data_IF_465811525076
#
_entry.id   IF_465811525076
#
_cell.length_a   1.000
_cell.length_b   1.000
_cell.length_c   1.000
_cell.angle_alpha   90.00
_cell.angle_beta   90.00
_cell.angle_gamma   90.00
#
_symmetry.space_group_name_H-M   'P 1'
#
loop_
_entity.id
_entity.type
_entity.pdbx_description
1 polymer ?
#
# COMPACT_ATOMS: atom_id res chain seq x y z
N UNK A 1 -5.39 -24.60 -28.97
CA UNK A 1 -6.24 -23.07 -28.08
C UNK A 1 -5.56 -23.80 -26.81
N UNK A 2 -4.02 -23.35 -26.30
CA UNK A 2 -3.48 -23.87 -25.31
C UNK A 2 -4.17 -23.05 -24.24
N UNK A 3 -4.51 -23.44 -22.88
CA UNK A 3 -5.08 -22.84 -21.85
C UNK A 3 -3.25 -22.31 -21.04
N UNK A 4 -3.01 -21.08 -21.26
CA UNK A 4 -2.29 -20.65 -20.45
C UNK A 4 -2.33 -20.28 -19.14
N UNK A 5 -1.76 -21.16 -18.36
CA UNK A 5 -1.93 -21.27 -16.86
C UNK A 5 -0.86 -20.09 -16.13
N UNK A 6 -1.45 -18.86 -16.46
CA UNK A 6 -0.84 -17.91 -15.54
C UNK A 6 -0.92 -17.83 -14.17
N UNK A 7 -0.69 -19.05 -13.30
CA UNK A 7 -0.11 -18.49 -12.24
C UNK A 7 0.57 -17.44 -12.09
N UNK A 8 -0.28 -16.42 -11.65
CA UNK A 8 1.11 -14.55 -12.01
C UNK A 8 1.64 -14.93 -10.53
N UNK A 9 2.94 -15.48 -10.22
CA UNK A 9 3.70 -15.37 -8.96
C UNK A 9 4.62 -14.28 -9.53
N UNK A 10 3.98 -13.13 -9.21
CA UNK A 10 4.52 -11.81 -9.06
C UNK A 10 4.53 -11.46 -7.55
N UNK A 11 5.55 -12.44 -7.01
CA UNK A 11 5.80 -11.66 -5.45
C UNK A 11 6.47 -10.66 -5.86
N UNK A 12 5.72 -9.39 -5.68
CA UNK A 12 6.13 -7.72 -5.02
C UNK A 12 6.17 -8.21 -3.40
N UNK A 13 7.65 -7.62 -3.14
CA UNK A 13 8.02 -7.77 -1.99
C UNK A 13 7.64 -6.44 -0.80
N UNK A 14 7.25 -6.23 0.29
CA UNK A 14 7.60 -5.39 1.04
C UNK A 14 7.99 -5.54 2.08
N UNK A 15 9.38 -5.48 2.53
CA UNK A 15 10.17 -5.66 2.87
C UNK A 15 10.85 -4.38 3.45
N UNK A 16 10.41 -3.53 4.77
CA UNK A 16 11.48 -2.80 4.88
C UNK A 16 12.44 -3.05 5.85
N UNK A 17 13.42 -2.56 5.68
CA UNK A 17 14.26 -2.20 6.13
C UNK A 17 15.08 -1.41 6.99
N UNK A 18 15.53 -1.22 8.31
CA UNK A 18 15.76 -0.67 9.24
C UNK A 18 17.45 0.02 8.69
N UNK A 19 17.22 1.50 8.67
CA UNK A 19 18.71 2.31 8.45
C UNK A 19 18.76 3.42 8.83
N UNK A 20 20.28 3.81 9.18
CA UNK A 20 20.20 5.04 9.62
C UNK A 20 20.96 6.15 9.10
N UNK A 21 20.62 7.29 9.06
CA UNK A 21 21.41 8.60 7.79
C UNK A 21 21.16 9.71 8.34
N UNK A 22 22.77 10.24 8.97
CA UNK A 22 23.03 11.20 9.41
C UNK A 22 22.13 11.75 10.67
N UNK A 23 22.18 10.51 11.39
CA UNK A 23 21.84 10.56 12.80
C UNK A 23 19.91 10.13 12.77
N UNK A 24 19.57 9.72 11.93
CA UNK A 24 18.43 9.79 11.87
C UNK A 24 17.68 8.02 11.64
N UNK A 25 16.76 7.61 12.37
CA UNK A 25 16.79 6.18 11.99
C UNK A 25 15.65 6.53 10.98
N UNK A 26 14.97 5.61 10.19
CA UNK A 26 14.13 5.12 8.89
C UNK A 26 14.31 3.77 8.76
N UNK A 27 13.14 3.42 8.38
CA UNK A 27 12.66 2.09 7.92
C UNK A 27 12.35 2.41 6.23
N UNK A 28 12.88 2.06 5.28
CA UNK A 28 12.70 1.52 3.73
C UNK A 28 12.40 0.57 3.28
N UNK A 29 11.48 0.37 2.08
CA UNK A 29 11.20 -0.76 1.11
C UNK A 29 11.41 -0.13 -0.28
N UNK A 30 11.88 -1.00 -0.91
CA UNK A 30 12.21 -0.99 -2.25
C UNK A 30 12.42 -2.46 -2.92
N UNK A 31 11.21 -2.19 -4.05
CA UNK A 31 11.22 -3.36 -4.55
C UNK A 31 10.63 -2.85 -6.33
N UNK A 32 10.17 -3.94 -7.18
CA UNK A 32 10.58 -3.85 -8.46
C UNK A 32 9.68 -5.23 -9.30
N UNK A 33 8.65 -5.50 -9.88
CA UNK A 33 8.37 -6.60 -10.32
C UNK A 33 7.38 -5.98 -11.35
N UNK A 34 7.35 -7.55 -12.57
CA UNK A 34 6.55 -7.46 -13.87
C UNK A 34 4.99 -7.81 -13.94
N UNK A 35 4.02 -6.59 -14.11
CA UNK A 35 2.54 -7.42 -13.86
C UNK A 35 2.52 -7.78 -15.52
N UNK A 36 2.33 -8.71 -15.91
CA UNK A 36 1.89 -9.57 -17.18
C UNK A 36 0.47 -9.09 -18.16
N UNK A 37 0.78 -7.44 -17.83
CA UNK A 37 -1.25 -7.27 -18.29
C UNK A 37 -0.82 -5.77 -18.90
N UNK A 38 -1.08 -5.27 -20.02
CA UNK A 38 -1.11 -4.23 -20.47
C UNK A 38 -1.28 -2.40 -19.76
N UNK A 39 -0.47 -1.80 -19.52
CA UNK A 39 0.04 -0.54 -19.15
C UNK A 39 -1.32 0.17 -18.75
N UNK A 40 -2.30 0.38 -19.93
CA UNK A 40 -3.44 0.88 -19.68
C UNK A 40 -4.56 0.18 -18.63
N UNK A 41 -4.36 -0.95 -18.73
CA UNK A 41 -5.40 -1.59 -17.81
C UNK A 41 -4.53 -2.05 -16.50
N UNK A 42 -3.25 -2.04 -16.41
CA UNK A 42 -2.99 -1.93 -15.14
C UNK A 42 -2.80 -0.62 -14.10
N UNK A 43 -2.45 0.20 -15.27
CA UNK A 43 -2.64 1.91 -14.81
C UNK A 43 -4.32 1.96 -14.11
N UNK A 44 -5.14 1.46 -14.47
CA UNK A 44 -6.77 1.74 -15.02
C UNK A 44 -6.94 1.23 -13.25
N UNK A 45 -6.69 -0.27 -13.38
CA UNK A 45 -6.82 -1.08 -12.22
C UNK A 45 -6.30 -0.34 -10.71
N UNK A 46 -4.90 -0.19 -11.17
CA UNK A 46 -4.08 0.43 -9.57
C UNK A 46 -4.35 1.60 -9.05
N UNK A 47 -5.39 2.74 -10.28
CA UNK A 47 -5.87 4.17 -10.13
C UNK A 47 -6.99 3.72 -9.19
N UNK A 48 -8.02 3.14 -9.65
CA UNK A 48 -9.09 2.61 -8.96
C UNK A 48 -8.50 1.82 -7.20
N UNK A 49 -7.67 1.17 -7.00
CA UNK A 49 -7.44 0.57 -5.86
C UNK A 49 -6.60 1.74 -4.87
N UNK A 50 -5.73 2.49 -5.45
CA UNK A 50 -5.21 3.62 -4.59
C UNK A 50 -5.77 4.92 -4.52
N UNK A 51 -6.30 5.35 -5.46
CA UNK A 51 -7.38 6.53 -5.16
C UNK A 51 -8.95 6.75 -5.08
N UNK A 52 -9.40 5.74 -4.75
CA UNK A 52 -10.89 5.37 -4.48
C UNK A 52 -10.95 4.64 -3.08
N UNK A 53 -11.71 4.73 -2.42
CA UNK A 53 -12.34 4.55 -1.26
C UNK A 53 -12.90 3.11 -1.03
N UNK A 54 -12.45 2.62 -0.51
CA UNK A 54 -12.59 0.56 -0.89
C UNK A 54 -14.00 0.84 -0.49
N UNK A 55 -15.11 1.14 -0.01
CA UNK A 55 -16.45 1.21 0.25
C UNK A 55 -16.75 1.39 -1.51
N UNK A 56 -16.84 2.47 -1.71
CA UNK A 56 -16.86 2.96 -2.94
C UNK A 56 -16.56 1.73 -4.32
N UNK A 57 -15.63 1.38 -4.03
CA UNK A 57 -14.74 0.13 -4.79
C UNK A 57 -15.66 -1.10 -4.74
N UNK A 58 -16.30 -1.29 -3.76
CA UNK A 58 -17.12 -2.82 -3.63
C UNK A 58 -18.46 -2.71 -4.29
N UNK A 59 -19.25 -0.87 -4.26
CA UNK A 59 -20.89 -0.83 -4.19
C UNK A 59 -21.00 -0.39 -6.23
N UNK A 60 -19.89 -0.27 -6.73
CA UNK A 60 -19.76 0.50 -7.88
C UNK A 60 -18.86 0.13 -8.71
N UNK A 61 -18.97 -1.04 -9.91
CA UNK A 61 -18.68 -2.13 -11.40
C UNK A 61 -18.38 -0.44 -12.26
N UNK A 62 -19.00 0.71 -11.91
CA UNK A 62 -18.72 1.91 -12.94
C UNK A 62 -17.85 2.80 -12.21
N UNK A 63 -17.13 2.91 -11.37
CA UNK A 63 -16.47 3.25 -10.52
C UNK A 63 -15.77 4.63 -11.56
N UNK A 64 -16.03 5.96 -11.49
CA UNK A 64 -15.92 6.98 -12.23
C UNK A 64 -14.14 7.28 -11.96
N UNK A 65 -13.40 7.77 -13.24
CA UNK A 65 -12.23 7.85 -12.98
C UNK A 65 -11.77 8.32 -11.82
N UNK A 66 -10.84 8.02 -10.65
CA UNK A 66 -10.86 8.67 -9.55
C UNK A 66 -9.80 9.69 -10.44
N UNK A 67 -10.09 10.99 -8.92
CA UNK A 67 -9.63 12.29 -8.48
C UNK A 67 -7.88 12.08 -8.31
N UNK A 68 -7.04 12.86 -9.22
CA UNK A 68 -5.58 12.82 -8.92
C UNK A 68 -4.98 13.15 -7.75
N UNK A 69 -6.31 13.50 -6.31
CA UNK A 69 -5.21 13.84 -5.28
C UNK A 69 -6.31 12.90 -4.42
N UNK A 70 -5.97 12.50 -3.32
CA UNK A 70 -7.11 12.09 -2.53
C UNK A 70 -6.31 12.43 -0.78
N UNK A 71 -7.34 12.16 -0.10
CA UNK A 71 -6.70 12.51 1.71
C UNK A 71 -8.00 11.78 2.16
N UNK A 72 -7.43 10.36 2.81
CA UNK A 72 -7.69 9.67 4.11
C UNK A 72 -7.75 9.43 5.34
N UNK A 73 -8.73 9.00 5.89
CA UNK A 73 -8.26 8.55 7.44
C UNK A 73 -9.13 7.42 7.75
N UNK A 74 -8.15 6.25 8.56
CA UNK A 74 -8.41 5.39 8.50
C UNK A 74 -7.67 4.85 9.89
N UNK A 75 -8.62 3.78 10.76
CA UNK A 75 -7.68 3.07 11.40
C UNK A 75 -7.71 1.69 10.78
N UNK A 76 -6.49 1.09 11.20
CA UNK A 76 -5.80 -0.35 10.79
C UNK A 76 -5.77 -0.88 11.91
N UNK A 77 -6.56 -2.25 11.74
CA UNK A 77 -6.07 -2.98 13.06
C UNK A 77 -4.97 -4.04 12.73
N UNK A 78 -3.86 -4.24 13.39
CA UNK A 78 -2.80 -5.24 12.71
C UNK A 78 -3.03 -6.52 13.84
N UNK A 79 -2.99 -7.43 13.76
CA UNK A 79 -3.52 -8.66 14.12
C UNK A 79 -2.22 -9.37 14.36
N UNK A 80 -1.53 -9.32 15.69
CA UNK A 80 0.10 -9.67 16.12
C UNK A 80 -0.08 -10.92 17.11
N UNK A 81 1.13 -11.61 17.32
CA UNK A 81 1.53 -13.09 17.63
C UNK A 81 -0.01 -13.07 19.12
N UNK A 82 -0.10 -14.25 19.48
CA UNK A 82 -1.09 -14.64 20.79
C UNK A 82 -2.71 -13.80 20.91
N UNK A 83 -3.28 -13.49 19.59
CA UNK A 83 -4.69 -13.09 19.37
C UNK A 83 -4.51 -11.62 20.00
N UNK A 84 -3.46 -10.73 20.21
CA UNK A 84 -3.17 -9.31 20.42
C UNK A 84 -3.54 -8.84 18.90
N UNK A 85 -4.33 -7.54 19.13
CA UNK A 85 -4.68 -6.51 18.00
C UNK A 85 -4.15 -5.20 18.38
N UNK A 86 -3.10 -4.97 17.40
CA UNK A 86 -2.97 -3.61 17.55
C UNK A 86 -3.52 -2.68 16.77
N UNK A 87 -3.92 -1.41 16.95
CA UNK A 87 -4.80 -0.27 16.94
C UNK A 87 -3.89 0.70 16.25
N UNK A 88 -3.52 1.19 14.81
CA UNK A 88 -3.01 1.96 14.31
C UNK A 88 -4.06 3.04 13.34
N UNK A 89 -3.99 4.54 13.84
CA UNK A 89 -4.55 5.37 13.06
C UNK A 89 -3.67 6.40 11.97
N UNK A 90 -4.08 5.92 10.70
CA UNK A 90 -3.65 5.94 9.78
C UNK A 90 -4.29 7.63 8.78
N UNK A 91 -3.50 8.62 8.70
CA UNK A 91 -3.66 9.86 7.94
C UNK A 91 -2.80 9.76 6.57
N UNK A 92 -3.39 10.01 5.84
CA UNK A 92 -2.38 9.43 4.28
C UNK A 92 -3.03 10.53 3.53
N UNK A 93 -2.21 11.15 2.40
CA UNK A 93 -2.30 12.03 1.18
C UNK A 93 -2.04 11.45 -0.03
N UNK A 94 -2.33 11.28 -0.82
CA UNK A 94 -1.84 10.46 -2.43
C UNK A 94 -2.08 11.77 -3.49
N UNK A 95 -0.98 11.39 -4.30
CA UNK A 95 -1.38 12.15 -5.80
C UNK A 95 -0.96 11.14 -6.60
N UNK A 96 -2.18 11.00 -7.75
CA UNK A 96 -1.54 9.90 -9.04
C UNK A 96 -1.39 11.30 -9.88
N UNK A 97 0.11 11.36 -10.86
CA UNK A 97 0.49 12.18 -11.53
C UNK A 97 1.27 11.34 -13.12
N UNK A 98 0.09 11.63 -13.92
CA UNK A 98 0.15 10.98 -15.39
C UNK A 98 1.27 12.23 -16.24
N UNK A 99 2.08 10.76 -16.66
CA UNK A 99 3.25 11.64 -17.60
C UNK A 99 2.82 10.42 -19.02
N UNK A 100 3.74 10.87 -19.95
CA UNK A 100 3.63 10.60 -21.70
C UNK A 100 4.07 8.47 -21.47
N UNK A 101 4.69 8.34 -20.44
CA UNK A 101 5.47 7.05 -20.75
C UNK A 101 5.17 6.40 -19.01
N UNK A 102 4.61 6.73 -18.09
CA UNK A 102 4.24 6.47 -16.80
C UNK A 102 3.33 6.97 -16.09
N UNK A 103 2.99 6.44 -15.46
CA UNK A 103 1.96 6.80 -13.81
C UNK A 103 2.67 6.61 -12.70
N UNK A 104 2.88 7.90 -11.89
CA UNK A 104 3.25 8.21 -10.37
C UNK A 104 2.79 7.97 -9.64
N UNK A 105 2.04 7.77 -8.14
CA UNK A 105 1.75 7.38 -7.19
C UNK A 105 2.78 7.84 -6.25
N UNK A 106 2.07 9.56 -5.49
CA UNK A 106 3.15 9.59 -4.51
C UNK A 106 2.11 10.19 -3.09
N UNK A 107 2.66 9.35 -2.06
CA UNK A 107 2.15 10.14 -0.74
C UNK A 107 2.78 10.22 0.43
N UNK A 108 2.25 10.54 1.50
CA UNK A 108 2.87 11.19 2.52
C UNK A 108 1.77 10.72 3.73
N UNK A 109 2.16 9.94 4.65
CA UNK A 109 1.28 8.93 5.41
C UNK A 109 1.42 9.48 7.38
N UNK A 110 0.98 9.74 7.99
CA UNK A 110 1.54 10.04 9.38
C UNK A 110 0.93 8.59 10.27
N UNK A 111 1.03 7.76 10.84
CA UNK A 111 0.47 6.73 11.75
C UNK A 111 0.41 7.04 13.14
N UNK A 112 -0.45 7.03 13.91
CA UNK A 112 -0.44 6.94 15.26
C UNK A 112 -0.28 5.65 15.73
N UNK A 113 0.32 5.18 17.04
CA UNK A 113 -0.38 4.23 17.72
C UNK A 113 -1.06 4.90 18.85
N UNK A 114 -2.57 3.44 18.88
CA UNK A 114 -3.50 3.55 19.67
C UNK A 114 -3.47 2.60 21.18
N UNK A 115 -4.04 3.04 22.47
CA UNK A 115 -4.20 2.21 23.25
C UNK A 115 -2.56 2.23 23.49
N UNK A 116 -1.95 1.00 23.70
CA UNK A 116 -0.36 0.51 24.08
C UNK A 116 0.38 0.72 23.34
N UNK A 117 0.11 1.55 22.40
CA UNK A 117 0.86 2.32 21.08
C UNK A 117 0.79 3.71 21.22
N UNK A 118 -0.02 4.38 22.20
CA UNK A 118 0.03 5.37 22.23
C UNK A 118 1.12 6.48 22.35
N UNK A 119 1.29 7.44 21.40
CA UNK A 119 2.68 8.51 22.10
C UNK A 119 4.05 8.11 21.05
N UNK A 120 3.53 6.91 20.16
CA UNK A 120 4.33 6.50 19.18
C UNK A 120 3.47 7.04 17.05
N UNK A 121 4.39 7.57 16.67
CA UNK A 121 4.03 7.38 15.48
C UNK A 121 4.94 7.29 15.01
N UNK A 122 4.70 7.40 13.10
CA UNK A 122 5.56 7.47 11.93
C UNK A 122 5.19 8.85 11.10
N UNK A 123 5.94 9.30 10.60
CA UNK A 123 6.30 10.27 9.05
C UNK A 123 6.85 9.04 7.83
N UNK A 124 5.41 9.18 6.88
CA UNK A 124 6.00 7.62 6.26
C UNK A 124 5.97 8.86 4.71
N UNK A 125 6.77 8.58 4.00
CA UNK A 125 7.02 9.13 2.08
C UNK A 125 7.52 8.13 1.28
N UNK A 126 5.69 8.00 0.44
CA UNK A 126 6.59 6.70 -0.51
C UNK A 126 5.99 7.10 -1.89
N UNK A 127 6.31 6.23 -3.01
CA UNK A 127 6.16 6.38 -4.39
C UNK A 127 5.99 4.87 -4.95
N UNK A 128 4.97 5.04 -6.10
CA UNK A 128 4.97 3.70 -7.01
C UNK A 128 5.00 4.68 -8.26
N UNK A 129 5.61 3.50 -9.30
CA UNK A 129 5.52 4.18 -10.68
C UNK A 129 5.30 2.64 -11.57
N UNK A 130 4.48 3.10 -12.27
CA UNK A 130 3.97 2.04 -13.17
C UNK A 130 4.61 2.14 -15.13
N UNK A 131 4.98 1.68 -15.43
CA UNK A 131 5.27 2.05 -17.06
C UNK A 131 5.14 0.66 -17.84
N UNK A 132 4.79 1.17 -18.67
CA UNK A 132 4.59 0.12 -20.42
C UNK A 132 6.06 -0.81 -20.25
N UNK A 133 6.07 -1.70 -21.06
CA UNK A 133 7.14 -2.50 -21.49
C UNK A 133 6.38 -3.55 -21.95
N UNK A 134 7.50 -4.24 -23.01
CA UNK A 134 6.77 -5.05 -23.93
C UNK A 134 8.00 -6.65 -23.70
N UNK A 135 7.19 -7.85 -23.11
CA UNK A 135 8.23 -8.44 -23.14
C UNK A 135 8.20 -9.89 -24.33
N UNK A 136 8.72 -9.81 -25.52
CA UNK A 136 8.43 -10.53 -26.65
C UNK A 136 7.39 -9.49 -27.30
N UNK A 137 6.61 -9.79 -27.45
CA UNK A 137 5.52 -9.77 -28.34
C UNK A 137 4.03 -9.40 -27.62
N UNK A 138 4.29 -9.38 -25.90
CA UNK A 138 3.38 -9.76 -24.96
C UNK A 138 3.40 -8.00 -24.35
N UNK A 139 2.49 -7.28 -24.21
CA UNK A 139 2.23 -6.53 -23.20
C UNK A 139 2.45 -6.20 -21.74
N UNK A 140 3.42 -5.42 -21.15
CA UNK A 140 3.18 -5.96 -19.66
C UNK A 140 4.00 -4.53 -19.05
N UNK A 141 3.81 -4.55 -17.82
CA UNK A 141 3.57 -3.34 -17.08
C UNK A 141 4.85 -3.09 -15.89
N UNK A 142 5.95 -2.79 -15.85
CA UNK A 142 6.65 -2.74 -15.10
C UNK A 142 5.89 -1.98 -13.51
N UNK A 143 6.20 -2.55 -12.73
CA UNK A 143 5.65 -1.92 -11.29
C UNK A 143 6.94 -1.84 -10.09
N UNK A 144 6.68 -0.86 -9.84
CA UNK A 144 8.31 -0.04 -8.80
C UNK A 144 7.80 0.47 -7.94
N UNK A 145 8.38 0.57 -6.73
CA UNK A 145 8.19 1.25 -5.48
C UNK A 145 9.37 1.46 -4.64
N UNK A 146 9.30 2.70 -4.06
CA UNK A 146 9.36 2.81 -2.59
C UNK A 146 8.61 3.29 -1.42
N UNK A 147 9.02 2.91 -0.26
CA UNK A 147 8.19 3.30 0.85
C UNK A 147 9.41 3.55 2.05
N UNK A 148 9.35 5.20 2.53
CA UNK A 148 10.11 5.04 3.66
C UNK A 148 9.40 6.00 4.90
N UNK A 149 9.66 4.93 6.35
CA UNK A 149 8.42 5.54 7.72
C UNK A 149 10.10 6.10 8.46
N UNK A 150 9.69 7.18 8.92
CA UNK A 150 10.62 7.71 10.36
C UNK A 150 9.76 7.05 11.35
N UNK A 151 9.90 6.46 12.56
CA UNK A 151 9.66 6.84 14.01
C UNK A 151 9.73 7.81 14.56
N UNK A 152 8.94 8.48 15.40
CA UNK A 152 8.41 9.23 15.88
C UNK A 152 8.17 9.09 17.72
N UNK A 153 8.61 9.51 18.47
CA UNK A 153 8.15 9.25 19.97
C UNK A 153 7.60 10.84 19.82
N UNK A 154 6.62 10.86 20.78
CA UNK A 154 6.02 12.35 21.53
C UNK A 154 5.71 12.22 22.94
N UNK A 155 6.45 12.85 23.52
CA UNK A 155 6.12 12.74 25.24
C UNK A 155 7.42 11.85 25.53
N UNK A 156 7.40 12.28 26.87
CA UNK A 156 9.03 11.85 27.50
C UNK A 156 9.26 10.14 28.28
N UNK A 157 8.28 9.51 27.96
CA UNK A 157 8.43 7.90 28.24
C UNK A 157 8.26 6.74 27.68
N UNK A 158 8.74 7.27 26.10
CA UNK A 158 8.81 6.13 25.11
C UNK A 158 10.68 5.46 25.55
N UNK A 159 10.45 4.31 25.44
CA UNK A 159 11.37 3.74 25.63
C UNK A 159 12.09 2.84 24.18
N UNK A 160 13.05 2.78 23.90
CA UNK A 160 13.60 2.44 22.73
C UNK A 160 12.97 0.98 22.32
N UNK A 161 12.75 0.16 23.18
CA UNK A 161 11.99 -1.39 22.89
C UNK A 161 10.89 -0.70 22.80
N UNK A 162 9.75 0.37 22.62
CA UNK A 162 8.69 0.29 22.74
C UNK A 162 8.33 0.93 21.20
N UNK A 163 9.40 1.67 20.64
CA UNK A 163 9.93 2.54 19.34
C UNK A 163 10.24 1.44 18.55
N UNK A 164 10.91 0.28 19.02
CA UNK A 164 11.10 -0.82 17.40
C UNK A 164 9.70 -1.48 18.37
N UNK A 165 8.97 -2.11 18.64
CA UNK A 165 7.49 -3.01 19.08
C UNK A 165 6.81 -1.98 17.69
N UNK A 166 6.58 -0.99 18.23
CA UNK A 166 5.92 -0.18 17.35
C UNK A 166 6.35 0.16 15.32
N UNK A 167 7.12 0.40 15.53
CA UNK A 167 7.89 0.04 13.74
C UNK A 167 7.59 -1.40 13.32
N UNK A 168 7.50 -2.33 14.24
CA UNK A 168 7.53 -3.99 13.54
C UNK A 168 5.89 -3.47 13.28
N UNK A 169 5.13 -3.55 14.33
CA UNK A 169 3.35 -3.78 13.97
C UNK A 169 3.39 -2.09 12.23
N UNK A 170 3.69 -1.36 12.44
CA UNK A 170 3.78 -0.47 11.32
C UNK A 170 4.18 -1.16 10.06
N UNK A 171 5.28 -2.13 10.34
CA UNK A 171 5.75 -2.77 9.41
C UNK A 171 5.01 -3.88 8.88
N UNK A 172 4.52 -4.76 9.68
CA UNK A 172 3.70 -5.69 9.24
C UNK A 172 2.36 -5.22 8.78
N UNK A 173 1.65 -4.02 9.31
CA UNK A 173 0.49 -3.49 8.89
C UNK A 173 0.57 -3.28 7.23
N UNK A 174 1.92 -2.67 7.10
CA UNK A 174 2.19 -2.11 5.72
C UNK A 174 2.58 -3.72 4.77
N UNK A 175 3.30 -4.39 5.22
CA UNK A 175 3.12 -5.88 4.58
C UNK A 175 1.70 -6.53 3.84
N UNK A 176 0.87 -6.53 4.95
CA UNK A 176 -0.43 -7.14 4.60
C UNK A 176 -1.24 -6.06 4.15
N UNK A 177 -1.46 -4.66 3.83
CA UNK A 177 -2.25 -3.80 2.93
C UNK A 177 -1.29 -4.04 1.78
N UNK A 178 -0.19 -3.90 1.35
CA UNK A 178 0.65 -4.32 0.10
C UNK A 178 0.21 -5.95 -0.46
N UNK A 179 -0.30 -6.83 0.42
CA UNK A 179 -0.69 -7.86 0.14
C UNK A 179 -1.90 -8.21 -0.59
N UNK A 180 -2.71 -7.74 0.43
CA UNK A 180 -4.38 -7.28 -0.33
C UNK A 180 -4.35 -6.34 -1.47
N UNK A 181 -3.52 -5.39 -1.98
CA UNK A 181 -3.41 -4.41 -2.45
C UNK A 181 -2.94 -5.48 -3.84
N UNK A 182 -2.20 -5.91 -4.00
CA UNK A 182 -1.23 -7.25 -5.05
C UNK A 182 -2.50 -8.04 -5.34
N UNK A 183 -3.46 -8.67 -4.35
CA UNK A 183 -4.47 -9.72 -5.11
C UNK A 183 -5.85 -9.16 -5.39
N UNK A 184 -5.98 -7.41 -5.05
CA UNK A 184 -7.08 -7.22 -5.45
C UNK A 184 -6.73 -6.92 -7.06
N UNK A 185 -5.56 -5.97 -7.34
CA UNK A 185 -4.99 -5.72 -8.45
C UNK A 185 -5.30 -7.17 -9.54
N UNK A 186 -4.94 -8.26 -8.98
CA UNK A 186 -4.81 -9.12 -9.95
C UNK A 186 -6.27 -9.88 -9.79
N UNK A 187 -7.20 -9.74 -9.39
CA UNK A 187 -8.37 -10.30 -9.62
C UNK A 187 -9.28 -8.86 -10.53
N UNK A 188 -8.71 -7.88 -10.66
CA UNK A 188 -9.36 -6.65 -11.68
C UNK A 188 -8.52 -7.11 -13.19
N UNK A 189 -7.57 -7.23 -12.99
CA UNK A 189 -6.89 -8.21 -14.45
C UNK A 189 -7.53 -9.56 -14.75
N UNK A 190 -7.52 -10.23 -14.13
CA UNK A 190 -8.21 -11.28 -14.32
C UNK A 190 -10.04 -11.32 -14.67
N UNK A 191 -10.42 -9.76 -14.31
CA UNK A 191 -11.74 -9.81 -14.17
C UNK A 191 -13.02 -10.69 -13.55
N UNK A 192 -12.14 -10.87 -12.09
CA UNK A 192 -12.94 -11.76 -11.31
C UNK A 192 -14.01 -11.09 -10.63
N UNK A 193 -15.06 -10.88 -10.75
CA UNK A 193 -16.51 -10.24 -10.48
C UNK A 193 -17.15 -10.04 -9.14
N UNK A 194 -15.97 -10.47 -8.45
CA UNK A 194 -16.62 -10.80 -6.60
C UNK A 194 -15.56 -10.00 -6.01
N UNK A 195 -15.74 -9.29 -5.23
CA UNK A 195 -14.99 -8.52 -3.83
C UNK A 195 -15.39 -9.26 -2.39
N UNK A 196 -15.18 -10.46 -2.54
CA UNK A 196 -15.15 -11.32 -0.50
C UNK A 196 -14.26 -10.67 0.17
N UNK A 197 -14.81 -10.54 0.94
CA UNK A 197 -14.19 -9.83 2.06
C UNK A 197 -13.37 -10.80 3.43
N UNK A 198 -12.40 -10.57 3.87
CA UNK A 198 -11.80 -10.57 5.18
C UNK A 198 -12.13 -9.44 5.99
N UNK A 199 -12.51 -9.78 7.38
CA UNK A 199 -12.79 -8.03 7.90
C UNK A 199 -11.95 -7.21 8.01
N UNK A 200 -12.23 -6.15 7.74
CA UNK A 200 -11.05 -4.78 7.28
C UNK A 200 -11.72 -3.65 7.76
N UNK A 201 -10.91 -2.62 8.05
CA UNK A 201 -11.02 -1.65 8.57
C UNK A 201 -12.42 -0.54 8.43
N UNK A 202 -12.50 0.19 10.01
CA UNK A 202 -13.78 0.90 9.25
C UNK A 202 -13.36 2.42 9.15
N UNK A 203 -13.48 2.48 7.66
CA UNK A 203 -13.42 4.33 7.23
C UNK A 203 -14.48 5.22 7.48
N UNK A 204 -13.82 6.16 7.89
CA UNK A 204 -14.50 7.31 7.84
C UNK A 204 -14.61 8.69 7.52
N UNK A 205 -15.68 8.96 6.31
CA UNK A 205 -15.39 9.98 5.67
C UNK A 205 -15.60 11.12 6.36
N UNK A 206 -14.49 12.04 6.13
CA UNK A 206 -14.50 13.48 6.90
C UNK A 206 -15.49 14.32 6.24
#
# INVERSE_FOLDING_TARGET
>A
MREVNAEVSTKFEYNLTRKVKDGVEYFDSTDATEIPFAFEDTSRAMSLLMMTDPDVLRHNSHAQEPKDTVTVKYIADCQLERDEVAKLKIYSAMRKVKEADRVVFVWRAVTEGQGDLSGHHTDETGWLVLRPQEIGDFPSTVFESYTRFIPIDVGESASKADTDRFAKVVAKSGEEEVNEMMQLLEKMLLGGDQFYTSGHPRYESA
#
